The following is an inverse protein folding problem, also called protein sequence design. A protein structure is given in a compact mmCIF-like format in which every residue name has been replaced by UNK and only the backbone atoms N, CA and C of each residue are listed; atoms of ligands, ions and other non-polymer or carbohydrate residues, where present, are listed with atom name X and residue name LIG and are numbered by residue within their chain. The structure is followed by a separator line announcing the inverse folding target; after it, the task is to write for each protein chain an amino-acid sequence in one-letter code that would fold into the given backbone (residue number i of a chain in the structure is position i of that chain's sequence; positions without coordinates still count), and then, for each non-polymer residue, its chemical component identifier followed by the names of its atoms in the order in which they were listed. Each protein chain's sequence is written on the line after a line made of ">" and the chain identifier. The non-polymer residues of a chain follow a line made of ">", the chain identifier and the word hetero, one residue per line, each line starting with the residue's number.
data_IF_816870558097
#
_entry.id   IF_816870558097
#
_cell.length_a   1.000
_cell.length_b   1.000
_cell.length_c   1.000
_cell.angle_alpha   90.00
_cell.angle_beta   90.00
_cell.angle_gamma   90.00
#
_symmetry.space_group_name_H-M   'P 1'
#
loop_
_entity.id
_entity.type
_entity.pdbx_description
1 polymer ?
#
# COMPACT_ATOMS: atom_id res chain seq x y z
N UNK A 1 22.51 -18.37 17.49
CA UNK A 1 23.28 -17.23 16.77
C UNK A 1 22.71 -16.88 15.68
N UNK A 2 21.82 -16.30 15.30
CA UNK A 2 21.34 -15.92 14.33
C UNK A 2 22.49 -15.97 12.76
N UNK A 3 22.31 -16.67 11.71
CA UNK A 3 22.98 -16.58 10.72
C UNK A 3 23.13 -15.59 9.69
N UNK A 4 24.12 -14.82 10.13
CA UNK A 4 24.23 -13.40 8.64
C UNK A 4 24.81 -14.34 7.72
N UNK A 5 23.73 -14.21 6.90
CA UNK A 5 23.56 -14.74 5.44
C UNK A 5 24.69 -13.24 4.89
N UNK A 6 25.89 -13.46 4.45
CA UNK A 6 26.27 -12.23 3.92
C UNK A 6 25.55 -12.31 2.52
N UNK A 7 25.86 -11.04 2.22
CA UNK A 7 25.49 -9.97 0.96
C UNK A 7 25.41 -10.62 -0.20
N UNK A 8 26.65 -11.78 -0.60
CA UNK A 8 26.76 -12.54 -1.66
C UNK A 8 26.09 -13.84 -1.57
N UNK A 9 25.90 -14.18 -0.22
CA UNK A 9 24.77 -15.37 -0.90
C UNK A 9 23.46 -15.11 -0.44
N UNK A 10 22.73 -13.96 -0.24
CA UNK A 10 21.63 -13.28 0.01
C UNK A 10 21.48 -12.94 -1.84
N UNK A 11 22.49 -12.72 -2.39
CA UNK A 11 22.34 -12.20 -4.29
C UNK A 11 21.99 -13.63 -4.51
N UNK A 12 22.69 -14.62 -4.41
CA UNK A 12 22.81 -16.18 -5.20
C UNK A 12 21.33 -16.68 -5.22
N UNK A 13 20.77 -16.40 -3.23
CA UNK A 13 19.31 -16.85 -3.40
C UNK A 13 18.63 -16.14 -4.13
N UNK A 14 18.28 -15.06 -4.18
CA UNK A 14 17.95 -14.35 -4.99
C UNK A 14 17.31 -14.12 -6.58
N UNK A 15 18.89 -14.77 -7.12
CA UNK A 15 19.02 -14.91 -8.64
C UNK A 15 18.78 -16.43 -8.58
N UNK A 16 18.77 -17.41 -7.85
CA UNK A 16 18.78 -18.91 -7.83
C UNK A 16 17.28 -19.64 -8.02
N UNK A 17 16.23 -18.72 -7.44
CA UNK A 17 14.83 -19.01 -6.83
C UNK A 17 13.96 -18.11 -7.80
N UNK A 18 13.58 -18.42 -9.03
CA UNK A 18 12.39 -17.25 -9.32
C UNK A 18 11.25 -16.71 -8.43
N UNK A 19 11.25 -16.21 -7.65
CA UNK A 19 9.99 -16.23 -6.49
C UNK A 19 10.84 -15.68 -5.23
N UNK A 20 11.96 -16.71 -4.81
CA UNK A 20 12.58 -16.42 -3.46
C UNK A 20 12.35 -14.41 -3.30
N UNK A 21 12.62 -13.68 -4.02
CA UNK A 21 11.83 -11.75 -3.78
C UNK A 21 10.64 -11.89 -3.04
N UNK A 22 9.90 -12.80 -3.98
CA UNK A 22 8.40 -12.71 -2.96
C UNK A 22 8.51 -13.44 -1.72
N UNK A 23 9.40 -14.46 -0.94
CA UNK A 23 9.22 -15.09 0.12
C UNK A 23 10.17 -14.11 0.97
N UNK A 24 11.32 -13.49 0.63
CA UNK A 24 12.05 -12.52 1.53
C UNK A 24 11.37 -11.13 1.48
N UNK A 25 10.29 -10.40 0.44
CA UNK A 25 9.78 -9.84 0.61
C UNK A 25 8.77 -9.82 1.97
N UNK A 26 9.15 -8.72 3.33
CA UNK A 26 8.39 -8.80 4.21
C UNK A 26 6.90 -8.79 3.90
N UNK A 27 6.14 -8.67 4.79
CA UNK A 27 4.74 -8.46 4.39
C UNK A 27 4.39 -6.65 5.05
N UNK A 28 5.32 -6.32 5.61
CA UNK A 28 5.77 -5.08 6.33
C UNK A 28 5.91 -4.16 4.98
N UNK A 29 7.14 -4.63 4.20
CA UNK A 29 7.63 -4.24 2.82
C UNK A 29 6.89 -3.85 1.68
N UNK A 30 5.82 -4.71 1.38
CA UNK A 30 4.71 -4.69 0.89
C UNK A 30 3.86 -3.59 0.75
N UNK A 31 3.01 -3.86 2.20
CA UNK A 31 2.33 -2.88 2.68
C UNK A 31 3.31 -1.39 2.75
N UNK A 32 4.36 -0.92 2.93
CA UNK A 32 4.85 -0.10 2.81
C UNK A 32 4.60 0.55 1.48
N UNK A 33 5.18 -0.15 0.57
CA UNK A 33 5.68 0.42 -0.99
C UNK A 33 4.12 0.43 -1.11
N UNK A 34 2.66 0.17 -0.90
CA UNK A 34 1.67 0.14 -1.04
C UNK A 34 0.68 1.35 -0.77
N UNK A 35 1.30 1.31 0.77
CA UNK A 35 0.67 2.63 1.06
C UNK A 35 1.58 3.32 0.90
N UNK A 36 2.64 4.07 0.23
CA UNK A 36 3.24 5.03 -0.47
C UNK A 36 2.76 5.43 -1.53
N UNK A 37 2.68 4.29 -2.43
CA UNK A 37 1.82 4.95 -3.72
C UNK A 37 0.13 4.81 -3.48
N UNK A 38 -0.10 4.64 -2.80
CA UNK A 38 -1.69 5.01 -2.62
C UNK A 38 -1.65 6.45 -1.97
N UNK A 39 -0.77 6.48 -1.38
CA UNK A 39 -0.64 8.26 -0.09
C UNK A 39 -0.13 9.25 -1.96
N UNK A 40 0.50 8.28 -3.09
CA UNK A 40 1.08 9.78 -4.22
C UNK A 40 -0.37 9.35 -5.10
N UNK A 41 -1.63 8.82 -4.89
CA UNK A 41 -2.59 8.51 -5.77
C UNK A 41 -2.32 7.70 -6.81
N UNK A 42 -1.35 6.86 -6.98
CA UNK A 42 -0.96 5.78 -7.95
C UNK A 42 -1.47 4.00 -7.35
N UNK A 43 -2.33 4.12 -6.23
CA UNK A 43 -3.11 3.17 -6.06
C UNK A 43 -4.07 2.99 -5.22
N UNK A 44 -4.80 2.34 -4.37
CA UNK A 44 -5.90 2.21 -3.62
C UNK A 44 -5.13 2.18 -2.41
N UNK A 45 -5.82 2.59 -1.75
CA UNK A 45 -5.20 2.68 -0.30
C UNK A 45 -6.18 1.51 0.49
N UNK A 46 -5.19 0.68 1.26
CA UNK A 46 -6.04 -0.77 1.35
C UNK A 46 -5.84 -0.66 3.60
N UNK A 47 -6.55 -1.18 4.10
CA UNK A 47 -6.74 -0.76 5.76
C UNK A 47 -5.83 -2.08 5.97
N UNK A 48 -5.57 -3.32 5.60
CA UNK A 48 -4.73 -4.25 5.68
C UNK A 48 -3.61 -3.74 5.62
N UNK A 49 -2.91 -3.16 4.83
CA UNK A 49 -1.60 -2.91 4.54
C UNK A 49 -1.30 -1.74 5.73
N UNK A 50 -2.35 -0.45 6.03
CA UNK A 50 -2.32 0.02 7.18
C UNK A 50 -2.20 -1.23 8.40
N UNK A 51 -2.27 -2.11 8.93
CA UNK A 51 -2.69 -2.63 9.89
C UNK A 51 -1.72 -3.15 10.33
N UNK A 52 -0.90 -3.79 8.81
CA UNK A 52 0.71 -4.20 8.96
C UNK A 52 1.41 -3.45 9.17
N UNK A 53 1.47 -2.39 8.91
CA UNK A 53 2.29 -1.08 8.98
C UNK A 53 2.60 -0.66 10.95
N UNK A 54 1.00 -0.74 11.14
CA UNK A 54 0.90 -0.38 12.80
C UNK A 54 1.42 -1.14 14.00
N UNK A 55 1.26 -2.41 12.84
CA UNK A 55 1.73 -3.52 14.24
C UNK A 55 2.80 -3.50 13.75
N UNK A 56 3.87 -3.37 12.90
CA UNK A 56 5.08 -3.27 12.76
C UNK A 56 5.57 -2.69 13.39
N UNK A 57 5.51 -1.20 13.68
CA UNK A 57 5.34 -0.08 14.18
C UNK A 57 5.61 0.36 15.95
N UNK A 58 4.70 -0.70 16.26
CA UNK A 58 4.44 -1.26 17.89
C UNK A 58 5.59 -1.96 18.12
N UNK A 59 5.46 -3.27 17.28
CA UNK A 59 6.53 -4.34 17.49
C UNK A 59 8.10 -4.01 18.01
N UNK A 60 8.26 -3.04 16.53
CA UNK A 60 9.39 -2.09 16.95
C UNK A 60 9.87 -1.05 17.73
N UNK A 61 8.63 -1.11 19.09
CA UNK A 61 9.02 0.23 19.80
C UNK A 61 8.65 1.32 19.33
N UNK A 62 8.07 1.60 18.62
CA UNK A 62 8.50 3.25 17.22
C UNK A 62 7.01 3.87 17.85
N UNK A 63 6.31 2.95 17.57
CA UNK A 63 5.08 3.85 18.02
C UNK A 63 3.94 2.62 19.70
N UNK A 64 3.31 3.70 20.33
CA UNK A 64 3.17 3.38 21.38
C UNK A 64 1.68 2.05 20.90
N UNK A 65 1.31 1.48 21.89
CA UNK A 65 -0.03 0.36 22.23
C UNK A 65 -1.00 1.00 21.60
N UNK A 66 -1.59 2.30 22.41
CA UNK A 66 -2.51 3.24 22.65
C UNK A 66 -2.59 3.76 21.46
N UNK A 67 -1.31 4.51 20.92
CA UNK A 67 -1.23 5.30 20.03
C UNK A 67 -1.53 4.38 18.55
N UNK A 68 -1.39 3.28 17.86
CA UNK A 68 -1.43 2.75 17.50
C UNK A 68 -2.87 2.18 17.37
N UNK A 69 -3.34 1.94 17.90
CA UNK A 69 -5.10 1.70 18.57
C UNK A 69 -5.74 3.02 18.10
N UNK A 70 -5.34 3.95 18.74
CA UNK A 70 -5.91 5.10 18.29
C UNK A 70 -6.35 5.44 16.45
N UNK A 71 -4.74 5.32 16.01
CA UNK A 71 -4.70 4.90 14.57
C UNK A 71 -5.26 4.92 13.57
N UNK A 72 -5.44 3.02 14.40
CA UNK A 72 -6.45 2.26 13.34
C UNK A 72 -7.29 2.76 13.50
N UNK A 73 -8.28 2.74 14.64
CA UNK A 73 -9.44 3.61 14.50
C UNK A 73 -9.85 4.71 13.68
N UNK A 74 -8.93 5.47 13.50
CA UNK A 74 -9.04 7.17 12.97
C UNK A 74 -9.04 6.79 11.25
N UNK A 75 -8.25 5.86 10.86
CA UNK A 75 -9.01 5.26 9.43
C UNK A 75 -9.68 4.72 9.31
N UNK A 76 -10.10 3.81 10.53
CA UNK A 76 -11.55 3.04 9.74
C UNK A 76 -12.42 3.94 9.70
N UNK A 77 -12.50 4.97 10.17
CA UNK A 77 -13.59 5.92 10.54
C UNK A 77 -13.80 6.84 9.13
N UNK A 78 -12.53 7.34 9.08
CA UNK A 78 -11.95 8.22 7.45
C UNK A 78 -12.56 7.13 6.42
N UNK A 79 -12.16 6.09 6.45
CA UNK A 79 -13.05 5.19 4.99
C UNK A 79 -14.21 4.59 5.20
N UNK A 80 -14.77 4.55 6.35
CA UNK A 80 -16.55 4.93 6.65
C UNK A 80 -16.80 6.07 6.15
N UNK A 81 -16.61 7.12 6.04
CA UNK A 81 -16.43 8.20 5.95
C UNK A 81 -16.04 8.57 4.27
N UNK A 82 -15.48 8.12 3.54
CA UNK A 82 -14.69 8.11 2.15
C UNK A 82 -15.85 7.28 0.74
N UNK A 83 -16.87 6.23 1.99
CA UNK A 83 -17.70 5.29 1.10
C UNK A 83 -18.43 6.97 -0.19
N UNK A 84 -18.50 7.25 -0.34
CA UNK A 84 -19.63 8.43 -1.27
C UNK A 84 -18.89 7.99 -2.70
N UNK A 85 -19.26 7.21 -3.87
CA UNK A 85 -18.80 6.71 -4.98
C UNK A 85 -18.05 7.89 -5.99
N UNK A 86 -17.28 7.76 -6.58
CA UNK A 86 -16.94 8.70 -7.72
C UNK A 86 -17.83 8.42 -8.71
N UNK A 87 -18.86 9.34 -9.02
CA UNK A 87 -19.55 8.99 -10.05
C UNK A 87 -18.50 9.10 -11.41
N UNK A 88 -17.92 8.55 -12.55
CA UNK A 88 -17.54 8.68 -13.88
C UNK A 88 -18.03 9.69 -14.51
N UNK A 89 -16.96 10.92 -14.58
CA UNK A 89 -17.65 12.30 -15.19
C UNK A 89 -17.80 11.54 -16.52
N UNK A 90 -19.25 11.06 -17.41
CA UNK A 90 -19.49 11.24 -18.47
C UNK A 90 -18.96 11.86 -19.63
N UNK A 91 -18.52 12.25 -19.91
CA UNK A 91 -17.58 13.08 -21.10
C UNK A 91 -18.34 13.13 -22.31
N UNK A 92 -19.71 14.41 -22.07
CA UNK A 92 -20.11 15.02 -23.18
C UNK A 92 -19.38 15.84 -24.19
N UNK A 93 -18.35 14.68 -24.81
CA UNK A 93 -18.56 15.55 -25.88
C UNK A 93 -19.13 15.82 -27.35
N UNK A 94 -19.69 17.16 -26.77
CA UNK A 94 -20.37 17.95 -27.86
C UNK A 94 -19.46 18.04 -29.22
N UNK A 95 -20.16 17.70 -30.41
CA UNK A 95 -20.01 18.05 -31.62
C UNK A 95 -21.39 18.28 -32.78
N UNK A 96 -21.33 19.62 -32.04
CA UNK A 96 -22.01 20.56 -33.15
C UNK A 96 -21.06 20.76 -34.43
N UNK A 97 -21.44 19.85 -35.62
CA UNK A 97 -20.70 20.53 -36.89
C UNK A 97 -21.73 20.49 -38.12
N UNK A 98 -21.77 21.98 -38.22
CA UNK A 98 -22.77 22.49 -38.48
C UNK A 98 -23.02 22.31 -39.82
N UNK A 99 -23.63 22.08 -41.19
CA UNK A 99 -24.31 22.31 -42.91
C UNK A 99 -23.22 21.83 -43.57
N UNK A 100 -23.32 21.46 -44.59
CA UNK A 100 -23.00 21.35 -46.24
C UNK A 100 -23.66 19.72 -46.83
N UNK A 101 -23.78 19.65 -47.83
CA UNK A 101 -24.48 21.00 -49.07
C UNK A 101 -25.55 19.81 -49.82
#
# INVERSE_FOLDING_TARGET
>A
MPAELGGSQLSSLLEALPGIASVLRSPVADALVKAIRAAAGIGEFAVEDAEELVRYAVRRGLVGQEEGDRVLAEVSVALKGKRKPAKPKATKKSTKRKARR
#
